data_IF_105159399617
#
_entry.id   IF_105159399617
#
_cell.length_a   1.000
_cell.length_b   1.000
_cell.length_c   1.000
_cell.angle_alpha   90.00
_cell.angle_beta   90.00
_cell.angle_gamma   90.00
#
_symmetry.space_group_name_H-M   'P 1'
#
loop_
_entity.id
_entity.type
_entity.pdbx_description
1 polymer ?
#
# COMPACT_ATOMS: atom_id res chain seq x y z
N UNK A 1 -2.50 -2.54 16.67
CA UNK A 1 -1.71 -3.53 16.13
C UNK A 1 -1.25 -2.78 14.62
N UNK A 2 -0.04 -2.86 14.83
CA UNK A 2 0.73 -2.63 13.20
C UNK A 2 0.95 -3.70 12.52
N UNK A 3 0.93 -3.69 11.10
CA UNK A 3 0.87 -4.48 10.11
C UNK A 3 2.20 -4.54 9.33
N UNK A 4 2.90 -5.89 9.23
CA UNK A 4 4.25 -5.82 8.98
C UNK A 4 4.54 -5.98 7.89
N UNK A 5 5.10 -5.52 6.72
CA UNK A 5 5.16 -5.30 5.31
C UNK A 5 6.89 -5.39 4.80
N UNK A 6 7.11 -6.81 4.26
CA UNK A 6 8.17 -7.04 3.62
C UNK A 6 8.25 -6.49 2.25
N UNK A 7 7.06 -6.68 1.36
CA UNK A 7 6.92 -6.84 0.43
C UNK A 7 6.02 -6.22 -0.06
N UNK A 8 6.12 -5.59 -1.57
CA UNK A 8 4.57 -5.12 -2.27
C UNK A 8 4.07 -6.63 -2.80
N UNK A 9 2.90 -6.38 -2.93
CA UNK A 9 2.03 -7.66 -3.26
C UNK A 9 1.71 -7.76 -4.98
N UNK A 10 1.94 -6.31 -4.99
CA UNK A 10 1.60 -6.22 -6.99
C UNK A 10 1.13 -4.64 -6.76
N UNK A 11 0.66 -4.36 -7.78
CA UNK A 11 0.26 -2.99 -8.60
C UNK A 11 -1.31 -3.13 -8.79
N UNK A 12 -2.11 -1.14 -8.47
CA UNK A 12 -3.16 -1.65 -9.37
C UNK A 12 -3.51 -1.32 -10.62
N UNK A 13 -1.90 -1.23 -11.36
CA UNK A 13 -2.25 -1.48 -12.63
C UNK A 13 -2.22 -2.86 -13.37
N UNK A 14 -1.67 -3.92 -12.66
CA UNK A 14 -2.49 -5.33 -12.63
C UNK A 14 -3.55 -5.32 -12.47
N UNK A 15 -4.20 -6.24 -13.34
CA UNK A 15 -5.58 -6.53 -14.16
C UNK A 15 -5.95 -7.46 -12.85
N UNK A 16 -5.33 -8.55 -12.47
CA UNK A 16 -6.14 -9.08 -11.48
C UNK A 16 -6.04 -8.78 -10.17
N UNK A 17 -4.95 -7.27 -9.97
CA UNK A 17 -5.53 -6.75 -8.79
C UNK A 17 -6.40 -5.79 -8.65
N UNK A 18 -6.44 -4.94 -9.85
CA UNK A 18 -7.46 -3.86 -10.30
C UNK A 18 -9.20 -4.53 -9.79
N UNK A 19 -8.96 -5.71 -10.48
CA UNK A 19 -10.79 -6.66 -10.15
C UNK A 19 -10.80 -6.88 -8.79
N UNK A 20 -9.97 -7.50 -8.20
CA UNK A 20 -10.09 -7.56 -6.59
C UNK A 20 -10.48 -6.32 -5.65
N UNK A 21 -9.58 -5.64 -6.12
CA UNK A 21 -9.29 -3.75 -5.68
C UNK A 21 -11.23 -2.60 -5.80
N UNK A 22 -11.35 -3.82 -6.86
CA UNK A 22 -12.88 -2.69 -7.29
C UNK A 22 -13.69 -3.15 -6.67
N UNK A 23 -13.98 -4.62 -6.84
CA UNK A 23 -15.16 -5.68 -5.44
C UNK A 23 -14.51 -5.10 -3.61
N UNK A 24 -13.57 -4.43 -3.61
CA UNK A 24 -13.43 -4.09 -2.00
C UNK A 24 -13.48 -2.44 -2.33
N UNK A 25 -13.35 -1.92 -3.21
CA UNK A 25 -13.71 -0.60 -3.04
C UNK A 25 -15.12 -0.33 -3.14
N UNK A 26 -16.14 -1.49 -4.24
CA UNK A 26 -17.11 -1.16 -3.68
C UNK A 26 -18.25 -1.43 -2.08
N UNK A 27 -16.72 -1.91 -1.63
CA UNK A 27 -17.51 -2.43 0.05
C UNK A 27 -16.94 -1.37 0.63
N UNK A 28 -16.12 -0.49 0.34
CA UNK A 28 -15.11 0.61 1.36
C UNK A 28 -14.31 -0.15 2.29
N UNK A 29 -13.56 -1.19 1.85
CA UNK A 29 -12.90 -1.51 2.92
C UNK A 29 -11.36 -1.53 1.72
N UNK A 30 -11.19 -0.69 0.96
CA UNK A 30 -9.76 -0.26 0.83
C UNK A 30 -9.13 0.99 1.26
N UNK A 31 -8.16 0.56 1.71
CA UNK A 31 -7.43 1.54 2.68
C UNK A 31 -6.48 2.30 1.85
N UNK A 32 -6.06 3.13 1.85
CA UNK A 32 -5.51 4.43 1.38
C UNK A 32 -4.41 5.12 2.45
N UNK A 33 -3.41 4.85 2.17
CA UNK A 33 -2.42 5.24 2.45
C UNK A 33 -0.68 6.45 1.62
N UNK A 34 -0.94 7.50 1.88
CA UNK A 34 -0.32 9.01 1.29
C UNK A 34 1.24 8.52 2.17
N UNK A 35 2.36 8.66 0.89
CA UNK A 35 3.31 9.18 1.17
C UNK A 35 4.07 9.69 0.29
N UNK A 36 5.50 10.50 0.83
CA UNK A 36 5.80 11.14 -0.04
C UNK A 36 7.03 10.46 -1.11
N UNK A 37 7.47 11.36 -1.93
CA UNK A 37 8.08 10.84 -2.64
C UNK A 37 9.79 10.30 -2.36
N UNK A 38 9.97 11.44 -1.13
CA UNK A 38 10.88 11.45 -0.86
C UNK A 38 11.05 10.17 0.51
N UNK A 39 9.86 9.69 0.54
CA UNK A 39 9.76 8.41 1.47
C UNK A 39 9.76 6.79 1.17
N UNK A 40 10.46 6.77 -0.32
CA UNK A 40 10.29 6.16 -0.76
C UNK A 40 11.24 5.32 -0.76
N UNK A 41 12.59 6.42 -0.72
CA UNK A 41 14.36 5.67 -0.59
C UNK A 41 14.28 5.45 0.52
N UNK A 42 13.33 5.86 1.57
CA UNK A 42 13.65 5.04 3.04
C UNK A 42 13.26 3.69 3.10
N UNK A 43 14.51 2.55 3.50
CA UNK A 43 14.50 1.52 3.86
C UNK A 43 13.69 0.73 5.12
N UNK A 44 13.51 1.89 5.59
CA UNK A 44 11.88 1.30 6.77
C UNK A 44 10.99 2.59 6.68
N UNK A 45 10.32 2.55 6.73
CA UNK A 45 8.88 3.78 6.98
C UNK A 45 8.14 2.77 7.80
N UNK A 46 7.58 3.45 8.83
CA UNK A 46 6.24 3.90 9.50
C UNK A 46 5.23 4.89 8.69
N UNK A 47 4.30 4.07 8.45
CA UNK A 47 2.97 4.69 7.49
C UNK A 47 1.49 4.58 8.40
N UNK A 48 0.65 5.24 7.70
CA UNK A 48 -0.52 5.11 8.44
C UNK A 48 -2.11 5.25 7.59
N UNK A 49 -2.51 3.97 7.55
CA UNK A 49 -3.51 4.36 6.52
C UNK A 49 -4.87 5.85 7.12
N UNK A 50 -5.60 5.90 5.87
CA UNK A 50 -6.79 6.73 6.18
C UNK A 50 -8.09 6.22 6.96
N UNK A 51 -7.44 4.53 7.13
CA UNK A 51 -8.57 4.22 8.36
C UNK A 51 -7.59 3.95 9.77
N UNK A 52 -6.51 4.58 9.98
CA UNK A 52 -5.99 4.70 10.71
C UNK A 52 -4.81 2.98 11.22
N UNK A 53 -5.12 2.53 9.98
CA UNK A 53 -4.15 1.36 10.28
C UNK A 53 -2.69 1.89 9.93
N UNK A 54 -1.67 1.20 11.66
CA UNK A 54 -0.08 1.40 11.20
C UNK A 54 0.39 0.03 10.25
N UNK A 55 1.24 1.01 9.36
CA UNK A 55 1.65 0.14 8.58
C UNK A 55 3.33 0.28 8.77
N UNK A 56 4.01 -0.98 9.09
CA UNK A 56 5.69 -1.19 9.49
C UNK A 56 6.39 -1.48 7.65
N UNK A 57 6.26 -0.69 6.80
CA UNK A 57 7.13 -0.97 5.76
C UNK A 57 8.51 -1.29 5.31
N UNK A 58 8.69 -2.43 5.25
CA UNK A 58 10.06 -2.63 5.41
C UNK A 58 10.47 -3.29 4.43
N UNK A 59 11.11 -2.41 3.12
CA UNK A 59 11.32 -3.38 1.67
C UNK A 59 12.58 -3.61 1.34
N UNK A 60 13.24 -4.42 0.62
CA UNK A 60 14.56 -4.45 0.25
C UNK A 60 14.87 -3.36 -0.55
N UNK A 61 16.22 -3.23 -0.54
CA UNK A 61 16.84 -2.11 -1.56
C UNK A 61 17.17 -2.41 -3.16
N UNK A 62 16.20 -3.63 -3.51
CA UNK A 62 16.11 -4.25 -4.73
C UNK A 62 14.37 -3.53 -5.32
N UNK A 63 13.59 -3.20 -4.70
CA UNK A 63 12.42 -2.99 -4.64
C UNK A 63 11.99 -1.69 -4.19
N UNK A 64 10.87 -0.43 -5.52
CA UNK A 64 10.95 0.48 -4.59
C UNK A 64 9.36 0.36 -4.82
N UNK A 65 8.97 1.70 -3.28
CA UNK A 65 7.47 1.74 -3.44
C UNK A 65 7.00 2.67 -4.68
N UNK A 66 6.03 2.80 -5.33
CA UNK A 66 5.19 3.48 -6.13
C UNK A 66 4.26 3.69 -6.20
N UNK A 67 3.35 4.60 -6.44
CA UNK A 67 2.13 4.72 -6.55
C UNK A 67 1.22 4.18 -7.40
N UNK A 68 0.56 3.70 -6.52
CA UNK A 68 -0.57 2.66 -6.62
C UNK A 68 -0.06 1.18 -6.10
N UNK A 69 1.08 1.22 -5.24
CA UNK A 69 1.56 -0.18 -5.12
C UNK A 69 0.92 -0.53 -4.01
N UNK A 70 0.51 -2.13 -3.95
CA UNK A 70 -0.85 -2.49 -2.98
C UNK A 70 0.04 -3.36 -2.09
N UNK A 71 0.15 -2.67 -0.89
CA UNK A 71 0.66 -3.68 0.51
C UNK A 71 0.21 -4.63 1.11
N UNK A 72 -1.18 -4.73 0.88
CA UNK A 72 -1.90 -5.88 1.68
C UNK A 72 -3.04 -6.00 0.34
N UNK A 73 -3.68 -7.41 0.23
CA UNK A 73 -4.15 -7.77 -0.50
C UNK A 73 -5.16 -8.91 0.32
N UNK A 74 -6.00 -8.79 1.02
CA UNK A 74 -6.93 -9.48 1.97
C UNK A 74 -8.31 -9.59 1.20
N UNK A 75 -8.96 -10.91 2.01
CA UNK A 75 -9.97 -11.14 1.58
C UNK A 75 -11.12 -10.02 1.68
N UNK A 76 -11.51 -9.68 2.59
CA UNK A 76 -12.15 -8.08 3.38
C UNK A 76 -11.51 -7.06 3.04
N UNK A 77 -10.26 -6.32 3.27
CA UNK A 77 -9.40 -5.11 3.04
C UNK A 77 -8.49 -5.35 2.06
N UNK A 78 -7.90 -4.28 1.61
CA UNK A 78 -6.76 -3.76 0.77
C UNK A 78 -5.87 -2.82 1.19
N UNK A 79 -4.64 -2.22 1.14
CA UNK A 79 -3.81 -1.18 1.53
C UNK A 79 -3.23 -0.86 0.23
N UNK A 80 -3.19 0.45 -0.31
CA UNK A 80 -2.78 0.60 -1.33
C UNK A 80 -1.91 2.26 -0.75
N UNK A 81 -0.70 2.46 -1.67
CA UNK A 81 0.22 3.50 -1.37
C UNK A 81 -0.36 4.43 -2.10
N UNK A 82 -0.63 5.50 -2.20
CA UNK A 82 -0.64 6.98 -2.90
C UNK A 82 0.27 7.67 -2.66
N UNK A 83 1.37 7.74 -3.85
CA UNK A 83 2.35 8.94 -4.07
C UNK A 83 1.70 9.98 -4.07
N UNK A 84 2.46 11.06 -2.96
CA UNK A 84 1.99 12.57 -3.47
C UNK A 84 3.69 13.42 -3.88
N UNK A 85 3.14 14.08 -4.69
CA UNK A 85 4.79 14.94 -5.22
C UNK A 85 4.67 16.17 -4.23
N UNK A 86 5.28 16.18 -3.45
CA UNK A 86 5.48 17.51 -1.92
C UNK A 86 6.80 18.17 -2.94
#
# INVERSE_FOLDING_TARGET
VAETIDRVVGYISDPVISEKLHNLSHQGTVEYVVIEQKDTLRRRIRIQSDCGTECLVAIPRNQTLSDGAVLLLEKDRAIVIRLTEE
#
